data_IF_870555952591
#
_entry.id   IF_870555952591
#
_cell.length_a   1.000
_cell.length_b   1.000
_cell.length_c   1.000
_cell.angle_alpha   90.00
_cell.angle_beta   90.00
_cell.angle_gamma   90.00
#
_symmetry.space_group_name_H-M   'P 1'
#
loop_
_entity.id
_entity.type
_entity.pdbx_description
1 polymer ?
#
# COMPACT_ATOMS: atom_id res chain seq x y z
N UNK A 1 -52.86 -44.23 -13.68
CA UNK A 1 -52.87 -42.57 -13.19
C UNK A 1 -51.88 -42.20 -11.89
N UNK A 2 -50.75 -43.27 -11.62
CA UNK A 2 -50.00 -42.94 -10.09
C UNK A 2 -48.65 -42.87 -10.56
N UNK A 3 -48.36 -42.81 -11.55
CA UNK A 3 -46.66 -42.05 -12.21
C UNK A 3 -47.12 -40.96 -12.47
N UNK A 4 -48.11 -39.89 -12.56
CA UNK A 4 -47.50 -38.40 -12.78
C UNK A 4 -47.29 -37.55 -11.55
N UNK A 5 -48.01 -38.20 -10.66
CA UNK A 5 -48.30 -37.50 -9.28
C UNK A 5 -46.45 -37.55 -8.73
N UNK A 6 -45.26 -38.20 -8.69
CA UNK A 6 -44.60 -38.25 -8.30
C UNK A 6 -43.44 -37.66 -8.65
N UNK A 7 -43.41 -37.20 -10.56
CA UNK A 7 -42.98 -36.22 -10.64
C UNK A 7 -42.81 -35.08 -9.87
N UNK A 8 -43.89 -34.29 -9.69
CA UNK A 8 -44.69 -33.03 -9.68
C UNK A 8 -43.72 -32.89 -8.17
N UNK A 9 -44.07 -34.09 -7.17
CA UNK A 9 -43.67 -33.72 -5.93
C UNK A 9 -42.35 -33.66 -5.89
N UNK A 10 -41.70 -34.32 -6.42
CA UNK A 10 -40.09 -34.28 -6.46
C UNK A 10 -39.74 -32.58 -7.17
N UNK A 11 -40.18 -32.01 -8.32
CA UNK A 11 -39.92 -31.10 -9.05
C UNK A 11 -39.86 -29.82 -7.62
N UNK A 12 -41.38 -29.78 -7.02
CA UNK A 12 -41.62 -28.98 -6.09
C UNK A 12 -40.58 -29.18 -5.18
N UNK A 13 -40.23 -30.06 -4.16
CA UNK A 13 -39.02 -30.33 -3.09
C UNK A 13 -37.79 -29.80 -3.76
N UNK A 14 -37.52 -29.89 -5.39
CA UNK A 14 -36.18 -29.89 -5.64
C UNK A 14 -36.36 -28.65 -5.28
N UNK A 15 -37.29 -27.46 -6.42
CA UNK A 15 -37.23 -26.26 -6.24
C UNK A 15 -37.35 -25.43 -4.97
N UNK A 16 -38.17 -25.71 -4.16
CA UNK A 16 -37.62 -25.59 -2.59
C UNK A 16 -36.72 -25.53 -2.00
N UNK A 17 -36.26 -26.96 -1.93
CA UNK A 17 -34.74 -26.67 -1.70
C UNK A 17 -33.70 -26.02 -2.35
N UNK A 18 -33.68 -25.32 -3.73
CA UNK A 18 -33.14 -24.25 -4.40
C UNK A 18 -33.17 -23.14 -3.81
N UNK A 19 -34.22 -22.62 -3.40
CA UNK A 19 -34.38 -21.32 -3.24
C UNK A 19 -34.34 -21.40 -1.51
N UNK A 20 -34.68 -21.98 -0.52
CA UNK A 20 -33.84 -22.02 0.86
C UNK A 20 -32.23 -21.90 0.65
N UNK A 21 -31.67 -22.66 -0.42
CA UNK A 21 -30.29 -22.83 -0.61
C UNK A 21 -29.83 -21.65 -0.85
N UNK A 22 -30.29 -21.05 -1.92
CA UNK A 22 -30.29 -19.27 -1.72
C UNK A 22 -30.35 -18.29 -0.79
N UNK A 23 -31.57 -18.36 -0.01
CA UNK A 23 -31.85 -17.64 1.33
C UNK A 23 -30.53 -17.60 1.92
N UNK A 24 -30.00 -19.04 2.25
CA UNK A 24 -28.65 -19.15 3.14
C UNK A 24 -27.35 -18.59 2.53
N UNK A 25 -27.30 -18.80 1.61
CA UNK A 25 -26.26 -18.24 0.47
C UNK A 25 -26.13 -16.80 0.81
N UNK A 26 -27.70 -16.08 0.26
CA UNK A 26 -27.89 -14.27 0.37
C UNK A 26 -27.90 -13.99 2.13
N UNK A 27 -28.16 -14.46 3.09
CA UNK A 27 -27.85 -14.42 4.49
C UNK A 27 -26.91 -14.35 4.59
N UNK A 28 -25.48 -15.10 4.08
CA UNK A 28 -24.43 -15.37 4.69
C UNK A 28 -23.43 -14.39 4.12
N UNK A 29 -23.74 -13.94 2.83
CA UNK A 29 -23.02 -13.11 2.68
C UNK A 29 -23.27 -11.60 3.15
N UNK A 30 -24.79 -11.42 3.78
CA UNK A 30 -24.69 -9.70 4.56
C UNK A 30 -24.33 -10.24 5.93
N UNK A 31 -23.64 -8.95 6.39
CA UNK A 31 -23.28 -8.98 7.93
C UNK A 31 -24.73 -8.43 8.76
N UNK A 32 -24.51 -8.58 10.01
CA UNK A 32 -25.79 -8.34 10.79
C UNK A 32 -26.18 -7.07 10.76
N UNK A 33 -25.51 -5.60 9.89
CA UNK A 33 -25.83 -4.84 9.62
C UNK A 33 -26.09 -4.56 8.03
N UNK A 34 -26.39 -5.15 7.79
CA UNK A 34 -26.72 -5.03 6.03
C UNK A 34 -25.48 -4.97 5.31
N UNK A 35 -24.36 -4.74 5.75
CA UNK A 35 -22.87 -4.82 4.64
C UNK A 35 -22.76 -5.67 3.99
N UNK A 36 -22.32 -5.86 2.88
CA UNK A 36 -21.15 -6.33 2.31
C UNK A 36 -19.80 -6.73 2.68
N UNK A 37 -19.37 -7.97 2.96
CA UNK A 37 -17.68 -8.39 3.04
C UNK A 37 -17.10 -7.38 2.27
N UNK A 38 -16.97 -7.20 1.01
CA UNK A 38 -16.23 -6.47 0.34
C UNK A 38 -16.26 -4.84 1.02
N UNK A 39 -17.32 -3.94 1.65
CA UNK A 39 -17.21 -2.82 1.96
C UNK A 39 -16.68 -2.90 3.49
N UNK A 40 -16.98 -3.97 3.98
CA UNK A 40 -16.23 -3.79 5.37
C UNK A 40 -14.70 -4.50 5.39
N UNK A 41 -14.00 -5.11 4.55
CA UNK A 41 -12.86 -5.21 4.21
C UNK A 41 -12.08 -3.66 3.85
N UNK A 42 -13.01 -3.22 2.96
CA UNK A 42 -12.22 -1.93 2.29
C UNK A 42 -12.13 -0.67 3.32
N UNK A 43 -13.31 -0.59 4.43
CA UNK A 43 -13.49 -0.15 5.53
C UNK A 43 -11.92 -0.02 6.66
N UNK A 44 -11.52 -1.26 6.61
CA UNK A 44 -10.48 -2.17 7.45
C UNK A 44 -9.15 -1.41 6.78
N UNK A 45 -9.40 -1.91 5.41
CA UNK A 45 -8.08 -1.26 4.67
C UNK A 45 -7.81 0.19 4.82
N UNK A 46 -8.81 1.16 4.32
CA UNK A 46 -8.83 2.71 4.91
C UNK A 46 -8.64 3.44 6.48
N UNK A 47 -8.74 2.16 7.55
CA UNK A 47 -8.24 2.33 9.31
C UNK A 47 -6.94 2.14 9.03
N UNK A 48 -6.44 1.61 8.54
CA UNK A 48 -5.14 1.60 8.72
C UNK A 48 -4.01 2.74 8.34
N UNK A 49 -4.89 3.73 7.38
CA UNK A 49 -3.65 5.10 7.32
C UNK A 49 -4.45 6.03 7.03
N UNK A 50 -4.22 7.04 7.50
CA UNK A 50 -4.64 8.72 7.54
C UNK A 50 -4.27 9.34 6.00
N UNK A 51 -5.29 9.93 5.37
CA UNK A 51 -4.29 11.29 4.23
C UNK A 51 -5.28 12.42 4.84
N UNK A 52 -4.33 13.19 4.84
CA UNK A 52 -4.55 14.80 5.78
C UNK A 52 -4.28 16.18 5.22
N UNK A 53 -5.08 16.60 3.98
CA UNK A 53 -4.24 17.76 3.34
C UNK A 53 -4.41 18.89 4.66
N UNK A 54 -3.15 20.00 4.30
CA UNK A 54 -2.58 20.78 5.44
C UNK A 54 -3.78 22.09 4.67
N UNK A 55 -4.35 22.74 5.84
CA UNK A 55 -4.83 24.01 5.92
C UNK A 55 -4.73 24.86 4.39
N UNK A 56 -3.38 25.14 4.42
CA UNK A 56 -3.32 25.86 3.05
C UNK A 56 -3.34 25.11 2.00
N UNK A 57 -3.41 23.82 1.73
CA UNK A 57 -3.45 22.89 0.76
C UNK A 57 -2.53 22.41 -0.27
N UNK A 58 -1.53 22.79 0.86
CA UNK A 58 -0.14 22.57 -0.23
C UNK A 58 0.76 21.29 0.27
N UNK A 59 0.07 20.88 1.29
CA UNK A 59 0.71 19.50 2.02
C UNK A 59 -0.12 18.56 2.14
N UNK A 60 0.13 17.29 1.72
CA UNK A 60 -0.70 15.88 2.24
C UNK A 60 0.18 15.18 2.95
N UNK A 61 -0.28 14.88 4.13
CA UNK A 61 0.42 13.87 5.48
C UNK A 61 -0.35 12.90 5.32
N UNK A 62 0.47 11.83 4.85
CA UNK A 62 0.23 10.47 5.24
C UNK A 62 1.09 9.91 6.32
N UNK A 63 0.17 9.00 7.09
CA UNK A 63 0.44 8.84 8.48
C UNK A 63 -0.24 7.39 8.50
N UNK A 64 0.40 6.12 8.48
CA UNK A 64 0.07 4.27 9.02
C UNK A 64 0.51 3.81 8.04
N UNK A 65 -0.09 2.40 7.88
CA UNK A 65 0.09 0.99 6.74
C UNK A 65 -0.19 1.50 5.60
N UNK A 66 0.52 1.40 4.24
CA UNK A 66 0.74 1.27 3.22
C UNK A 66 -0.25 -0.09 2.79
N UNK A 67 -2.13 -0.16 3.04
CA UNK A 67 -2.59 -1.73 2.46
C UNK A 67 -3.35 -1.31 1.24
N UNK A 68 -3.69 -2.16 0.66
CA UNK A 68 -4.84 -2.28 -0.46
C UNK A 68 -5.58 -1.19 -0.64
N UNK A 69 -5.74 -0.23 -2.14
CA UNK A 69 -6.39 0.36 -2.61
C UNK A 69 -5.77 2.03 -1.78
N UNK A 70 -4.58 1.83 -1.27
CA UNK A 70 -3.71 3.27 -0.96
C UNK A 70 -3.73 3.91 -2.40
N UNK A 71 -2.81 3.41 -3.12
CA UNK A 71 -2.60 3.79 -3.95
C UNK A 71 -3.94 4.60 -5.00
N UNK A 72 -5.13 4.19 -5.29
CA UNK A 72 -6.14 4.80 -6.12
C UNK A 72 -6.87 6.32 -4.49
N UNK A 73 -6.82 5.84 -3.73
CA UNK A 73 -7.20 7.06 -2.56
C UNK A 73 -6.46 8.16 -2.81
N UNK A 74 -5.06 7.41 -2.37
CA UNK A 74 -3.83 9.01 -2.94
C UNK A 74 -4.46 9.62 -3.95
N UNK A 75 -3.89 8.88 -5.32
CA UNK A 75 -4.22 9.72 -6.69
C UNK A 75 -5.83 10.04 -6.57
N UNK A 76 -7.28 9.78 -6.00
CA UNK A 76 -8.43 11.02 -5.85
C UNK A 76 -7.50 11.67 -4.88
N UNK A 77 -6.91 11.93 -3.93
CA UNK A 77 -6.78 12.72 -3.00
C UNK A 77 -5.88 13.64 -3.81
N UNK A 78 -4.72 13.73 -4.55
CA UNK A 78 -3.79 14.52 -5.69
C UNK A 78 -4.88 15.03 -6.85
N UNK A 79 -6.10 14.73 -6.87
CA UNK A 79 -6.97 15.35 -8.24
C UNK A 79 -7.85 16.20 -7.47
N UNK A 80 -8.40 16.00 -6.26
CA UNK A 80 -9.44 16.82 -5.32
C UNK A 80 -8.77 17.58 -4.76
N UNK A 81 -7.15 17.76 -5.01
CA UNK A 81 -6.56 18.96 -4.32
C UNK A 81 -4.84 19.17 -5.07
N UNK A 82 -5.46 19.93 -6.23
CA UNK A 82 -4.27 19.95 -7.74
C UNK A 82 -3.16 21.13 -7.11
N UNK A 83 -3.40 21.68 -5.53
CA UNK A 83 -2.71 22.42 -5.30
C UNK A 83 -1.19 22.13 -4.49
N UNK A 84 -1.54 20.67 -3.86
CA UNK A 84 -0.64 19.68 -3.63
C UNK A 84 0.52 20.40 -4.14
N UNK A 85 2.27 20.49 -2.49
CA UNK A 85 3.14 20.78 -3.53
C UNK A 85 4.27 19.34 -2.85
N UNK A 86 3.77 18.78 -1.87
CA UNK A 86 4.49 18.34 -0.73
C UNK A 86 3.84 16.89 0.23
N UNK A 87 4.70 15.76 -0.66
CA UNK A 87 3.86 14.65 0.36
C UNK A 87 4.77 14.54 1.91
N UNK A 88 4.13 14.59 3.05
CA UNK A 88 4.69 14.42 4.57
C UNK A 88 4.03 12.96 4.45
N UNK A 89 5.43 12.04 4.69
CA UNK A 89 5.69 10.79 5.14
C UNK A 89 5.17 10.63 6.89
N UNK A 90 4.34 9.32 7.55
CA UNK A 90 4.87 9.00 8.53
C UNK A 90 4.49 7.42 8.38
N UNK A 91 5.37 6.32 7.69
CA UNK A 91 5.05 5.28 7.44
C UNK A 91 5.53 4.13 8.32
N UNK A 92 5.49 2.87 8.76
CA UNK A 92 6.51 1.72 8.21
C UNK A 92 6.38 1.17 7.06
N UNK A 93 5.41 1.60 5.83
CA UNK A 93 5.55 1.05 5.05
C UNK A 93 4.26 0.29 5.01
N UNK A 94 4.42 -1.55 4.16
CA UNK A 94 3.38 -2.21 3.81
C UNK A 94 3.35 -2.98 2.35
N UNK A 95 2.19 -2.64 1.56
CA UNK A 95 1.66 -3.29 0.55
C UNK A 95 2.93 -2.61 -0.27
N UNK A 96 3.74 -2.81 -1.40
CA UNK A 96 4.63 -2.64 -2.39
C UNK A 96 4.10 -1.65 -3.65
N UNK A 97 3.07 -3.07 -4.16
CA UNK A 97 2.37 -2.39 -5.39
C UNK A 97 1.60 -0.81 -5.00
N UNK A 98 1.20 -1.02 -4.11
CA UNK A 98 0.34 -0.01 -3.95
C UNK A 98 1.38 1.60 -3.75
N UNK A 99 2.78 1.00 -3.14
CA UNK A 99 3.76 1.88 -2.85
C UNK A 99 4.52 2.63 -4.22
N UNK A 100 4.42 1.58 -5.45
CA UNK A 100 4.96 1.57 -6.39
C UNK A 100 4.26 2.61 -7.13
N UNK A 101 2.43 2.69 -7.06
CA UNK A 101 1.57 2.91 -7.45
C UNK A 101 1.50 4.80 -7.26
N UNK A 102 1.71 5.34 -5.93
CA UNK A 102 1.51 6.15 -5.54
C UNK A 102 3.20 7.02 -5.75
N UNK A 103 4.29 6.32 -5.68
CA UNK A 103 5.78 6.80 -6.15
C UNK A 103 5.72 7.32 -7.36
N UNK A 104 4.74 6.51 -8.30
CA UNK A 104 4.40 7.05 -9.73
C UNK A 104 3.57 8.23 -9.75
N UNK A 105 2.45 8.68 -8.82
CA UNK A 105 2.01 9.84 -8.86
C UNK A 105 2.53 10.99 -8.40
N UNK A 106 3.49 10.42 -7.50
CA UNK A 106 4.56 11.65 -7.16
C UNK A 106 5.52 11.70 -8.10
N UNK A 107 6.29 11.19 -8.70
CA UNK A 107 6.94 11.82 -9.95
C UNK A 107 5.78 12.17 -11.25
N UNK A 108 5.16 11.67 -11.70
CA UNK A 108 4.58 12.12 -12.62
C UNK A 108 4.15 13.67 -12.38
N UNK A 109 3.32 14.17 -11.17
CA UNK A 109 3.31 15.52 -11.00
C UNK A 109 4.33 15.92 -10.00
N UNK A 110 5.69 15.59 -10.29
CA UNK A 110 7.05 16.41 -9.65
C UNK A 110 7.07 16.68 -8.51
N UNK A 111 5.93 16.30 -7.19
CA UNK A 111 5.86 16.59 -6.10
C UNK A 111 7.27 16.63 -4.79
N UNK A 112 7.42 17.13 -4.30
CA UNK A 112 8.17 17.11 -3.10
C UNK A 112 7.44 15.62 -2.09
N UNK A 113 8.87 15.67 -1.23
CA UNK A 113 8.72 14.20 -0.27
C UNK A 113 9.79 15.24 1.13
N UNK A 114 9.02 14.76 2.19
CA UNK A 114 9.23 15.07 3.40
C UNK A 114 9.07 13.98 4.30
N UNK A 115 9.76 13.06 5.15
CA UNK A 115 9.60 12.45 5.99
C UNK A 115 10.01 13.04 7.51
N UNK A 116 8.68 13.08 8.09
CA UNK A 116 8.17 13.59 9.52
C UNK A 116 8.52 13.52 10.76
N UNK A 117 8.91 11.56 10.51
CA UNK A 117 9.14 11.12 11.91
C UNK A 117 9.73 9.76 11.41
N UNK A 118 8.91 8.45 10.90
CA UNK A 118 9.89 7.25 9.83
C UNK A 118 9.46 6.68 8.43
N UNK A 119 9.50 6.75 7.82
CA UNK A 119 9.40 6.20 6.52
C UNK A 119 10.18 4.96 6.10
N UNK A 120 9.65 3.96 6.48
CA UNK A 120 10.42 2.47 6.28
C UNK A 120 9.85 1.54 5.43
N UNK A 121 10.61 0.50 5.23
CA UNK A 121 10.37 -0.50 3.50
C UNK A 121 9.85 -0.09 2.71
N UNK A 122 8.39 -0.27 2.15
CA UNK A 122 7.20 0.16 1.17
C UNK A 122 7.24 2.05 1.28
N UNK A 123 7.34 2.57 1.98
CA UNK A 123 7.43 3.86 1.90
C UNK A 123 8.42 4.43 1.55
N UNK A 124 9.66 4.11 1.66
CA UNK A 124 11.01 4.61 1.20
C UNK A 124 10.65 4.94 -0.55
N UNK A 125 9.98 3.92 -1.26
CA UNK A 125 9.71 4.13 -2.50
C UNK A 125 8.88 5.82 -2.56
N UNK A 126 7.76 5.86 -2.06
CA UNK A 126 6.80 7.15 -2.06
C UNK A 126 8.46 8.14 -1.90
N UNK A 127 8.90 8.44 -1.01
CA UNK A 127 10.23 8.81 -0.23
C UNK A 127 10.87 9.40 -1.50
N UNK A 128 11.37 8.15 -1.85
CA UNK A 128 12.25 8.68 -3.25
C UNK A 128 12.32 8.93 -4.20
N UNK A 129 10.68 9.11 -4.35
CA UNK A 129 9.57 9.61 -5.83
C UNK A 129 9.44 10.81 -5.64
N UNK A 130 10.15 11.71 -4.55
CA UNK A 130 10.21 13.11 -4.68
C UNK A 130 11.22 13.90 -5.40
N UNK A 131 10.64 14.64 -5.54
CA UNK A 131 11.85 15.80 -6.71
C UNK A 131 12.79 16.23 -5.76
N UNK A 132 12.74 16.97 -4.60
CA UNK A 132 13.38 17.54 -3.62
C UNK A 132 13.06 16.31 -2.22
N UNK A 133 13.80 15.92 -1.26
CA UNK A 133 14.01 15.03 -0.80
C UNK A 133 13.97 15.28 0.44
N UNK A 134 13.67 15.67 1.94
CA UNK A 134 13.91 16.19 3.77
C UNK A 134 13.30 14.99 4.21
N UNK A 135 14.49 15.21 4.80
CA UNK A 135 13.88 14.83 6.26
C UNK A 135 13.74 15.61 7.82
N UNK A 136 12.63 15.32 8.50
CA UNK A 136 12.50 16.44 9.63
C UNK A 136 13.63 16.16 10.53
N UNK A 137 14.28 16.52 11.47
CA UNK A 137 15.24 16.71 12.95
C UNK A 137 14.54 15.15 13.62
N UNK A 138 15.45 14.13 13.71
CA UNK A 138 14.64 13.06 14.84
C UNK A 138 14.14 11.87 13.61
N UNK A 139 13.69 12.39 12.50
CA UNK A 139 13.13 11.28 11.45
C UNK A 139 14.20 10.65 10.86
N UNK A 140 13.84 8.96 10.44
CA UNK A 140 14.22 7.69 10.50
C UNK A 140 13.95 7.47 8.56
N UNK A 141 14.79 6.91 8.07
CA UNK A 141 14.40 6.32 6.94
C UNK A 141 15.05 4.72 6.99
N UNK A 142 13.91 3.59 6.88
CA UNK A 142 14.36 2.55 7.20
C UNK A 142 14.10 1.39 6.10
N UNK A 143 15.23 0.33 5.63
CA UNK A 143 15.55 -0.43 5.20
C UNK A 143 15.22 -2.38 5.19
N UNK A 144 14.96 -3.04 5.11
CA UNK A 144 14.93 -4.41 5.27
C UNK A 144 14.65 -5.23 3.93
N UNK A 145 14.81 -6.54 4.02
CA UNK A 145 14.62 -6.98 2.82
C UNK A 145 13.04 -7.43 2.43
N UNK A 146 12.46 -7.38 1.60
CA UNK A 146 11.34 -8.21 1.05
C UNK A 146 10.72 -8.91 2.12
N UNK A 147 9.59 -9.23 2.51
CA UNK A 147 8.94 -10.66 2.77
C UNK A 147 7.03 -10.61 2.44
N UNK A 148 6.86 -12.18 2.78
CA UNK A 148 5.63 -12.45 2.41
C UNK A 148 4.77 -11.68 3.51
N UNK A 149 3.60 -10.93 3.01
CA UNK A 149 3.00 -10.96 4.89
C UNK A 149 1.67 -12.63 5.19
N UNK A 150 1.57 -13.30 4.09
CA UNK A 150 1.19 -14.82 4.26
C UNK A 150 1.92 -15.51 3.48
N UNK A 151 2.78 -16.60 4.71
CA UNK A 151 3.37 -18.04 4.21
C UNK A 151 4.00 -18.17 2.62
N UNK A 152 4.28 -19.15 2.31
CA UNK A 152 5.03 -18.94 1.32
C UNK A 152 3.44 -19.49 0.18
N UNK A 153 2.59 -19.00 0.03
CA UNK A 153 1.63 -19.49 -1.04
C UNK A 153 0.90 -18.41 -2.26
N UNK A 154 1.90 -17.79 -2.61
CA UNK A 154 1.88 -17.04 -3.83
C UNK A 154 2.84 -17.99 -4.93
N UNK A 155 2.08 -19.14 -5.28
CA UNK A 155 3.11 -19.84 -6.28
C UNK A 155 3.67 -18.48 -7.60
N UNK A 156 5.10 -18.51 -7.36
CA UNK A 156 5.28 -17.27 -8.92
C UNK A 156 6.19 -16.24 -8.04
N UNK A 157 5.56 -15.76 -6.94
CA UNK A 157 6.14 -14.88 -6.97
C UNK A 157 7.60 -14.46 -6.06
N UNK A 158 8.28 -14.06 -7.49
CA UNK A 158 9.87 -13.79 -7.08
C UNK A 158 10.56 -12.78 -6.11
N UNK A 159 10.46 -12.85 -4.81
CA UNK A 159 10.86 -11.51 -4.35
C UNK A 159 12.41 -11.24 -4.45
N UNK A 160 13.28 -11.80 -4.82
CA UNK A 160 14.49 -11.10 -4.97
C UNK A 160 14.09 -10.40 -6.64
N UNK A 161 13.72 -10.95 -7.82
CA UNK A 161 13.02 -10.08 -8.79
C UNK A 161 12.26 -8.43 -8.82
N UNK A 162 11.30 -8.48 -7.05
CA UNK A 162 10.71 -7.62 -6.92
C UNK A 162 11.67 -6.42 -5.81
N UNK A 163 12.91 -7.13 -5.11
CA UNK A 163 14.08 -5.98 -5.35
C UNK A 163 14.79 -5.32 -5.64
N UNK A 164 15.33 -6.76 -7.11
CA UNK A 164 15.58 -6.03 -8.15
C UNK A 164 15.24 -4.22 -9.01
N UNK A 165 13.38 -4.69 -9.06
CA UNK A 165 12.86 -3.20 -10.07
C UNK A 165 13.29 -1.95 -9.15
N UNK A 166 12.91 -2.62 -7.87
CA UNK A 166 13.04 -1.30 -7.38
C UNK A 166 14.25 -0.84 -6.47
N UNK A 167 15.21 -1.54 -7.02
CA UNK A 167 16.34 -1.36 -6.63
C UNK A 167 17.08 -0.31 -7.68
N UNK A 168 16.49 -0.76 -9.48
CA UNK A 168 16.46 0.01 -10.80
C UNK A 168 15.71 1.09 -10.22
N UNK A 169 14.20 1.58 -9.88
CA UNK A 169 14.09 2.56 -9.50
C UNK A 169 14.42 3.47 -8.33
N UNK A 170 15.01 2.98 -7.56
CA UNK A 170 16.21 3.81 -6.37
C UNK A 170 17.25 4.57 -7.26
N UNK A 171 18.03 3.64 -8.27
CA UNK A 171 19.14 4.12 -8.78
C UNK A 171 18.01 4.95 -9.76
N UNK A 172 17.26 4.98 -10.34
CA UNK A 172 16.85 6.04 -11.27
C UNK A 172 16.74 7.72 -10.64
N UNK A 173 16.44 7.31 -9.25
CA UNK A 173 16.39 8.27 -8.57
C UNK A 173 17.21 9.25 -8.11
N UNK A 174 18.65 8.64 -8.69
CA UNK A 174 19.87 9.35 -8.52
C UNK A 174 20.75 8.58 -6.89
N UNK A 175 20.11 7.23 -6.65
CA UNK A 175 20.73 6.68 -5.46
C UNK A 175 21.93 6.19 -5.85
N UNK A 176 22.61 5.86 -5.38
CA UNK A 176 24.01 5.44 -5.62
C UNK A 176 23.85 3.99 -5.27
N UNK A 177 24.83 3.57 -6.28
CA UNK A 177 25.06 1.71 -6.38
C UNK A 177 25.82 1.10 -4.63
N UNK A 178 26.78 2.08 -3.97
CA UNK A 178 27.11 1.36 -2.64
C UNK A 178 25.96 1.39 -1.84
N UNK A 179 24.92 2.23 -1.95
CA UNK A 179 23.91 2.43 -0.75
C UNK A 179 22.93 1.59 -1.20
N UNK A 180 22.67 1.28 -2.79
CA UNK A 180 21.83 0.06 -2.88
C UNK A 180 22.11 -1.29 -2.73
N UNK A 181 23.24 -1.47 -3.07
CA UNK A 181 23.99 -2.98 -2.55
C UNK A 181 23.26 -3.46 -0.89
N UNK A 182 23.54 -1.88 -0.17
CA UNK A 182 23.10 -2.66 1.52
C UNK A 182 21.98 -2.37 1.62
N UNK A 183 20.64 -1.79 1.00
CA UNK A 183 19.11 -1.67 1.27
C UNK A 183 18.45 -2.92 1.42
N UNK A 184 18.80 -4.05 1.01
CA UNK A 184 18.43 -5.64 1.36
C UNK A 184 19.01 -6.24 1.72
N UNK A 185 20.35 -6.08 2.38
CA UNK A 185 20.82 -6.92 3.17
C UNK A 185 20.52 -7.16 4.77
N UNK A 186 20.06 -6.42 5.18
CA UNK A 186 19.33 -6.89 6.37
C UNK A 186 18.01 -7.68 6.20
N UNK A 187 17.53 -8.93 7.08
CA UNK A 187 16.24 -9.49 7.27
C UNK A 187 15.29 -8.77 7.05
N UNK A 188 13.98 -9.20 6.58
CA UNK A 188 12.75 -8.84 6.70
C UNK A 188 12.44 -8.59 8.16
N UNK A 189 12.88 -9.09 9.17
CA UNK A 189 12.87 -8.83 10.57
C UNK A 189 13.43 -7.74 11.08
N UNK A 190 14.63 -7.30 10.83
CA UNK A 190 15.69 -6.29 11.53
C UNK A 190 15.82 -5.01 10.23
N UNK A 191 14.79 -3.91 10.42
CA UNK A 191 15.32 -2.41 9.70
C UNK A 191 16.57 -1.99 10.26
N UNK A 192 17.46 -1.60 8.95
CA UNK A 192 18.99 -0.99 9.06
C UNK A 192 18.17 1.01 8.67
N UNK A 193 18.77 1.36 9.64
CA UNK A 193 18.55 3.04 10.06
C UNK A 193 19.95 3.55 9.42
N UNK A 194 19.99 4.14 8.08
CA UNK A 194 21.18 4.85 7.56
C UNK A 194 21.11 6.16 8.22
N UNK A 195 22.53 6.56 8.68
CA UNK A 195 22.80 8.08 9.64
C UNK A 195 22.45 9.14 8.43
N UNK A 196 22.18 10.34 8.84
CA UNK A 196 21.53 11.36 8.49
C UNK A 196 22.54 11.47 7.28
N UNK A 197 23.87 11.58 7.53
CA UNK A 197 24.94 12.24 6.57
C UNK A 197 24.98 10.86 5.44
N UNK A 198 25.19 9.84 5.69
CA UNK A 198 24.78 8.74 4.64
C UNK A 198 23.54 8.68 3.97
N UNK A 199 22.69 9.35 3.81
CA UNK A 199 21.23 9.33 3.17
C UNK A 199 21.51 10.47 2.21
N UNK A 200 22.33 11.76 3.00
CA UNK A 200 23.03 12.66 1.64
C UNK A 200 23.83 12.29 1.08
N UNK A 201 24.73 11.66 1.49
CA UNK A 201 26.22 10.95 0.30
C UNK A 201 25.73 9.85 -0.21
N UNK A 202 24.49 9.23 0.09
CA UNK A 202 23.91 8.47 -1.30
C UNK A 202 23.41 9.17 -2.75
N UNK A 203 22.74 10.42 -2.03
CA UNK A 203 21.95 11.10 -2.86
C UNK A 203 20.08 10.47 -2.62
N UNK A 204 20.09 10.15 -1.35
CA UNK A 204 18.95 9.21 -0.89
C UNK A 204 18.13 10.48 -0.29
N UNK A 205 18.68 11.55 0.24
CA UNK A 205 18.03 13.22 0.76
C UNK A 205 18.88 13.73 -0.27
N UNK A 206 18.31 14.65 -0.99
CA UNK A 206 18.83 15.88 -1.83
C UNK A 206 18.64 17.12 -1.87
N UNK A 207 17.56 17.36 -0.88
CA UNK A 207 17.07 18.88 -0.51
C UNK A 207 17.32 18.52 1.36
N UNK A 208 18.94 18.78 1.56
CA UNK A 208 19.47 18.84 3.14
C UNK A 208 18.49 19.64 3.87
N UNK A 209 18.00 20.34 5.06
CA UNK A 209 17.48 21.42 5.89
C UNK A 209 18.50 22.24 5.86
#
# INVERSE_FOLDING_TARGET
AFIWGGYSAFALTAVFSLILWWGLILSSLATPEGELFTEKMDRLHRSAYQLQVSEDGTRLKIQGEITFGFSNNFLQALKDHPGLKTIVLNSQGGHIYEARGAAKSIQDKGLNTHASRECSSACTLLFVAGRKRSLAPGAKIGFHQYALSFGNSLPNLDLQKEQEKDLAFFQSQGVKLPFLNRMFQHSSKTLWYPEYQELIDSGFLNSPN
#
